data_IF_429140334156
#
_entry.id   IF_429140334156
#
_cell.length_a   1.000
_cell.length_b   1.000
_cell.length_c   1.000
_cell.angle_alpha   90.00
_cell.angle_beta   90.00
_cell.angle_gamma   90.00
#
_symmetry.space_group_name_H-M   'P 1'
#
loop_
_entity.id
_entity.type
_entity.pdbx_description
1 polymer ?
#
# COMPACT_ATOMS: atom_id res chain seq x y z
N UNK A 1 43.38 -28.37 40.34
CA UNK A 1 44.07 -28.46 39.59
C UNK A 1 43.68 -29.51 38.14
N UNK A 2 43.34 -29.16 37.03
CA UNK A 2 43.42 -29.88 35.76
C UNK A 2 44.12 -29.31 34.91
N UNK A 3 45.61 -30.53 34.47
CA UNK A 3 45.88 -29.71 33.57
C UNK A 3 45.43 -29.85 32.07
N UNK A 4 45.53 -28.72 30.97
CA UNK A 4 45.04 -28.32 29.88
C UNK A 4 45.99 -28.97 28.84
N UNK A 5 45.42 -30.14 27.88
CA UNK A 5 46.44 -30.28 26.95
C UNK A 5 46.06 -30.21 25.74
N UNK A 6 47.36 -29.26 25.07
CA UNK A 6 46.98 -28.43 23.69
C UNK A 6 47.38 -29.05 22.84
N UNK A 7 46.56 -29.83 22.05
CA UNK A 7 47.35 -30.18 20.62
C UNK A 7 47.21 -29.41 19.74
N UNK A 8 48.51 -29.45 19.18
CA UNK A 8 48.67 -28.14 17.73
C UNK A 8 48.13 -29.16 16.84
N UNK A 9 47.41 -28.92 15.90
CA UNK A 9 47.39 -29.64 14.61
C UNK A 9 47.30 -28.15 13.48
N UNK A 10 48.62 -29.10 12.81
CA UNK A 10 49.18 -27.77 11.28
C UNK A 10 48.26 -28.21 10.52
N UNK A 11 47.52 -28.23 9.94
CA UNK A 11 46.71 -27.81 8.50
C UNK A 11 47.10 -27.42 7.82
N UNK A 12 47.85 -27.91 6.58
CA UNK A 12 48.25 -26.90 5.33
C UNK A 12 47.19 -27.14 4.48
N UNK A 13 46.73 -25.66 4.46
CA UNK A 13 46.05 -25.08 3.32
C UNK A 13 46.29 -24.66 1.75
N UNK A 14 45.78 -25.52 1.31
CA UNK A 14 45.93 -26.00 -0.06
C UNK A 14 45.15 -25.07 -0.72
N UNK A 15 45.92 -23.61 -1.29
CA UNK A 15 44.88 -22.32 -1.82
C UNK A 15 45.03 -22.77 -3.58
N UNK A 16 43.63 -23.38 -3.41
CA UNK A 16 43.21 -23.18 -5.45
C UNK A 16 42.55 -22.02 -6.00
N UNK A 17 43.69 -21.67 -6.42
CA UNK A 17 43.70 -20.05 -7.29
C UNK A 17 42.42 -20.26 -7.83
N UNK A 18 41.21 -19.63 -6.73
CA UNK A 18 40.14 -20.02 -8.41
C UNK A 18 40.10 -18.67 -9.06
N UNK A 19 40.16 -19.16 -9.77
CA UNK A 19 39.84 -18.16 -11.33
C UNK A 19 38.33 -17.32 -11.06
N UNK A 20 38.43 -16.27 -10.56
CA UNK A 20 36.95 -15.53 -10.50
C UNK A 20 36.70 -15.26 -11.47
N UNK A 21 35.97 -16.34 -12.19
CA UNK A 21 34.75 -15.29 -13.55
C UNK A 21 34.60 -14.27 -13.31
N UNK A 22 35.24 -13.11 -14.20
CA UNK A 22 34.43 -12.07 -13.71
C UNK A 22 33.03 -11.93 -14.42
N UNK A 23 32.01 -12.09 -13.42
CA UNK A 23 30.56 -12.52 -13.79
C UNK A 23 30.11 -11.12 -14.92
N UNK A 24 30.34 -11.24 -16.24
CA UNK A 24 29.89 -10.51 -17.01
C UNK A 24 28.72 -9.68 -16.19
N UNK A 25 28.55 -8.60 -15.68
CA UNK A 25 27.34 -8.40 -14.80
C UNK A 25 26.10 -8.28 -15.90
N UNK A 26 25.20 -9.01 -15.83
CA UNK A 26 24.28 -9.24 -16.68
C UNK A 26 23.74 -8.05 -16.92
N UNK A 27 23.13 -7.61 -18.42
CA UNK A 27 23.20 -6.21 -18.81
C UNK A 27 22.17 -5.71 -18.17
N UNK A 28 22.29 -4.47 -17.56
CA UNK A 28 21.61 -4.28 -16.30
C UNK A 28 19.91 -4.06 -16.94
N UNK A 29 19.43 -4.86 -15.76
CA UNK A 29 17.64 -5.10 -16.14
C UNK A 29 17.11 -4.05 -15.81
N UNK A 30 16.24 -4.64 -16.52
CA UNK A 30 14.73 -3.39 -16.11
C UNK A 30 14.37 -3.60 -14.42
N UNK A 31 13.74 -2.64 -14.35
CA UNK A 31 12.88 -2.48 -12.49
C UNK A 31 11.54 -2.22 -12.75
N UNK A 32 11.11 -3.00 -12.18
CA UNK A 32 9.44 -2.64 -12.09
C UNK A 32 9.50 -2.54 -10.66
N UNK A 33 8.44 -1.30 -10.54
CA UNK A 33 8.31 -0.55 -9.47
C UNK A 33 6.29 -0.79 -9.36
N UNK A 34 5.83 -1.57 -8.54
CA UNK A 34 4.69 -1.52 -8.25
C UNK A 34 4.61 -0.75 -6.81
N UNK A 35 3.06 -0.21 -7.17
CA UNK A 35 2.43 0.58 -6.37
C UNK A 35 0.86 0.81 -6.23
N UNK A 36 0.40 0.41 -4.94
CA UNK A 36 -1.19 0.40 -4.79
C UNK A 36 -1.09 1.30 -3.20
N UNK A 37 -2.19 2.10 -2.79
CA UNK A 37 -2.92 2.35 -1.71
C UNK A 37 -2.58 1.43 -0.45
N UNK A 38 -3.02 0.48 -0.93
CA UNK A 38 -2.81 -0.62 -0.27
C UNK A 38 -1.87 -1.81 -0.40
N UNK A 39 -1.63 -2.99 0.51
CA UNK A 39 -0.37 -3.78 0.36
C UNK A 39 -0.91 -4.55 -0.61
N UNK A 40 -0.13 -4.47 -1.82
CA UNK A 40 -0.40 -5.69 -3.11
C UNK A 40 -0.55 -6.71 -2.71
N UNK A 41 -0.13 -7.67 -1.73
CA UNK A 41 -0.60 -8.51 -0.75
C UNK A 41 -0.29 -9.94 -2.38
N UNK A 42 -0.90 -11.42 -2.49
CA UNK A 42 -1.04 -12.20 -3.62
C UNK A 42 -0.53 -11.39 -4.98
N UNK A 43 -1.07 -10.26 -5.34
CA UNK A 43 -1.13 -9.26 -6.55
C UNK A 43 0.55 -9.41 -6.74
N UNK A 44 1.49 -8.58 -5.70
CA UNK A 44 2.41 -7.95 -5.85
C UNK A 44 3.72 -9.37 -5.56
N UNK A 45 3.04 -10.59 -5.47
CA UNK A 45 3.49 -11.86 -5.28
C UNK A 45 3.68 -11.88 -7.02
N UNK A 46 2.57 -11.91 -7.65
CA UNK A 46 2.61 -12.36 -8.85
C UNK A 46 3.56 -11.24 -9.74
N UNK A 47 3.79 -10.15 -9.56
CA UNK A 47 4.31 -9.44 -10.34
C UNK A 47 5.81 -9.12 -9.96
N UNK A 48 6.42 -10.05 -8.62
CA UNK A 48 7.40 -10.13 -8.53
C UNK A 48 7.83 -11.68 -9.20
N UNK A 49 7.00 -12.56 -9.31
CA UNK A 49 7.64 -13.65 -9.99
C UNK A 49 7.50 -13.79 -11.57
N UNK A 50 6.91 -12.85 -11.92
CA UNK A 50 6.41 -12.13 -13.31
C UNK A 50 7.95 -11.40 -13.39
N UNK A 51 8.02 -10.33 -13.02
CA UNK A 51 9.71 -9.49 -12.85
C UNK A 51 10.99 -10.72 -13.01
N UNK A 52 10.69 -11.53 -12.16
CA UNK A 52 12.12 -12.03 -11.99
C UNK A 52 12.27 -13.10 -13.17
N UNK A 53 10.88 -13.77 -13.66
CA UNK A 53 11.31 -14.40 -14.70
C UNK A 53 11.52 -13.72 -16.08
N UNK A 54 11.24 -12.21 -16.26
CA UNK A 54 11.82 -11.81 -17.37
C UNK A 54 13.50 -11.19 -16.53
N UNK A 55 14.14 -11.76 -15.60
CA UNK A 55 15.51 -11.40 -15.38
C UNK A 55 15.21 -9.74 -14.25
N UNK A 56 14.20 -9.08 -14.40
CA UNK A 56 13.90 -7.92 -13.76
C UNK A 56 13.97 -7.86 -12.51
N UNK A 57 14.55 -6.61 -11.87
CA UNK A 57 14.53 -6.51 -10.19
C UNK A 57 12.82 -5.86 -9.86
N UNK A 58 12.42 -6.17 -8.82
CA UNK A 58 11.27 -5.60 -8.77
C UNK A 58 10.94 -5.48 -7.24
N UNK A 59 10.09 -3.86 -6.79
CA UNK A 59 10.22 -3.23 -5.62
C UNK A 59 8.62 -2.99 -5.74
N UNK A 60 7.89 -2.87 -4.74
CA UNK A 60 6.66 -3.00 -3.77
C UNK A 60 6.70 -1.43 -2.87
N UNK A 61 6.51 -0.30 -3.51
CA UNK A 61 6.51 1.21 -3.37
C UNK A 61 5.19 1.06 -2.79
N UNK A 62 4.51 0.47 -2.95
CA UNK A 62 3.01 0.40 -1.53
C UNK A 62 3.53 0.78 -0.50
N UNK A 63 2.36 1.69 0.36
CA UNK A 63 2.87 1.78 1.95
C UNK A 63 2.57 0.49 2.33
N UNK A 64 3.73 0.51 3.63
CA UNK A 64 3.52 -1.02 4.45
C UNK A 64 2.00 -1.18 5.23
N UNK A 65 1.82 -2.53 5.69
CA UNK A 65 0.49 -2.80 6.34
C UNK A 65 0.95 -2.20 7.59
N UNK A 66 0.63 -1.38 8.06
CA UNK A 66 0.41 -1.05 9.40
C UNK A 66 0.13 -2.01 9.95
N UNK A 67 1.25 -3.09 10.89
CA UNK A 67 1.09 -4.37 11.34
C UNK A 67 0.27 -4.14 12.36
N UNK A 68 -0.72 -4.05 12.29
CA UNK A 68 -2.15 -3.46 14.23
C UNK A 68 -1.60 -4.49 14.87
N UNK A 69 -1.51 -4.65 16.11
CA UNK A 69 -1.72 -5.09 17.37
C UNK A 69 -2.98 -6.14 17.50
N UNK A 70 -3.15 -7.21 16.94
CA UNK A 70 -4.48 -8.04 17.39
C UNK A 70 -4.87 -7.86 18.84
N UNK A 71 -6.34 -7.69 19.85
CA UNK A 71 -6.42 -7.65 20.96
C UNK A 71 -7.04 -9.16 20.96
N UNK A 72 -7.36 -9.92 19.77
CA UNK A 72 -8.12 -10.95 19.96
C UNK A 72 -7.38 -12.00 20.77
N UNK A 73 -6.17 -12.46 20.82
CA UNK A 73 -5.04 -13.61 21.60
C UNK A 73 -5.04 -12.59 23.26
N UNK A 74 -5.19 -11.27 23.53
CA UNK A 74 -5.28 -10.85 25.02
C UNK A 74 -6.90 -10.77 25.47
N UNK A 75 -7.97 -11.00 24.57
CA UNK A 75 -9.41 -11.08 24.71
C UNK A 75 -9.70 -12.56 25.59
N UNK A 76 -9.22 -13.47 24.66
CA UNK A 76 -9.21 -15.53 24.72
C UNK A 76 -8.42 -15.27 25.72
N UNK A 77 -7.53 -14.85 26.22
CA UNK A 77 -6.08 -14.89 27.30
C UNK A 77 -6.90 -14.56 28.59
N UNK A 78 -7.50 -13.72 28.45
CA UNK A 78 -8.62 -12.64 29.83
C UNK A 78 -9.60 -13.73 30.29
N UNK A 79 -10.43 -14.02 28.90
CA UNK A 79 -11.65 -14.80 28.99
C UNK A 79 -11.14 -16.29 29.79
N UNK A 80 -10.31 -16.73 29.67
CA UNK A 80 -9.77 -18.36 29.86
C UNK A 80 -9.39 -17.91 31.01
N UNK A 81 -8.80 -16.87 31.98
CA UNK A 81 -8.12 -16.73 32.56
C UNK A 81 -9.82 -16.50 34.42
N UNK A 82 -10.39 -15.73 33.30
CA UNK A 82 -11.08 -15.84 33.98
C UNK A 82 -12.18 -16.90 34.60
N UNK A 83 -12.73 -18.00 33.16
CA UNK A 83 -13.01 -19.00 33.62
C UNK A 83 -12.18 -20.15 34.78
N UNK A 84 -10.70 -19.91 34.68
CA UNK A 84 -9.69 -20.66 35.92
C UNK A 84 -9.85 -19.90 37.27
N UNK A 85 -10.82 -19.04 37.50
CA UNK A 85 -10.75 -17.88 38.54
C UNK A 85 -9.06 -17.23 38.86
N UNK A 86 -8.02 -17.10 37.71
CA UNK A 86 -7.46 -16.24 37.66
C UNK A 86 -7.69 -14.84 37.84
N UNK A 87 -8.40 -14.35 38.46
CA UNK A 87 -8.73 -12.44 38.43
C UNK A 87 -8.20 -11.73 37.70
N UNK A 88 -6.96 -11.93 38.48
CA UNK A 88 -5.87 -10.91 38.43
C UNK A 88 -5.63 -10.68 36.82
N UNK A 89 -4.86 -12.07 36.35
CA UNK A 89 -4.72 -12.04 35.14
C UNK A 89 -5.48 -12.04 33.86
N UNK A 90 -6.64 -12.23 34.49
CA UNK A 90 -7.77 -11.79 33.63
C UNK A 90 -8.10 -10.70 33.29
N UNK A 91 -8.06 -9.53 34.36
CA UNK A 91 -7.58 -8.09 34.67
C UNK A 91 -6.65 -7.39 33.58
N UNK A 92 -5.81 -8.08 33.51
CA UNK A 92 -4.46 -7.53 33.28
C UNK A 92 -4.96 -7.22 31.44
N UNK A 93 -5.00 -8.79 31.27
CA UNK A 93 -5.22 -9.64 29.72
C UNK A 93 -6.21 -8.42 29.01
N UNK A 94 -7.13 -8.37 29.96
CA UNK A 94 -8.20 -7.61 29.45
C UNK A 94 -8.24 -6.02 29.11
N UNK A 95 -7.42 -5.64 30.33
CA UNK A 95 -7.04 -4.13 30.37
C UNK A 95 -6.38 -4.05 29.23
N UNK A 96 -5.18 -4.76 28.95
CA UNK A 96 -4.16 -4.60 28.08
C UNK A 96 -4.70 -4.76 26.54
N UNK A 97 -5.78 -5.58 26.47
CA UNK A 97 -6.84 -5.63 24.78
C UNK A 97 -7.38 -4.22 25.11
N UNK A 98 -8.25 -3.72 26.15
CA UNK A 98 -8.92 -2.59 25.84
C UNK A 98 -8.21 -1.35 25.31
N UNK A 99 -6.68 -1.04 26.18
CA UNK A 99 -5.68 -0.23 25.49
C UNK A 99 -5.42 -0.66 24.01
N UNK A 100 -5.43 -1.74 23.87
CA UNK A 100 -5.09 -1.66 21.74
C UNK A 100 -6.39 -1.37 21.15
N UNK A 101 -7.39 -1.76 21.90
CA UNK A 101 -9.04 -1.53 20.99
C UNK A 101 -9.28 0.12 21.07
N UNK A 102 -8.70 0.79 21.91
CA UNK A 102 -8.61 2.50 22.47
C UNK A 102 -7.89 2.81 21.23
N UNK A 103 -6.58 1.93 21.05
CA UNK A 103 -5.24 2.23 19.96
C UNK A 103 -5.85 2.66 18.55
N UNK A 104 -6.60 1.24 18.35
CA UNK A 104 -7.07 0.30 17.17
C UNK A 104 -8.39 0.95 16.15
N UNK A 105 -9.06 1.77 17.19
CA UNK A 105 -10.08 2.18 16.40
C UNK A 105 -11.07 0.48 16.53
N UNK A 106 -10.69 -0.29 17.50
CA UNK A 106 -11.41 -1.86 17.47
C UNK A 106 -11.30 -2.19 16.19
N UNK A 107 -10.26 -1.83 15.31
CA UNK A 107 -9.91 -2.69 13.90
C UNK A 107 -9.73 -4.09 13.93
N UNK A 108 -11.09 -4.79 13.10
CA UNK A 108 -10.79 -6.32 12.75
C UNK A 108 -11.68 -7.01 14.11
N UNK A 109 -12.50 -6.50 14.64
CA UNK A 109 -13.23 -6.71 15.96
C UNK A 109 -14.74 -6.50 15.15
N UNK A 110 -15.30 -7.70 15.34
CA UNK A 110 -17.16 -7.32 15.33
C UNK A 110 -17.58 -7.07 16.78
N UNK A 111 -18.79 -6.61 17.02
CA UNK A 111 -19.45 -6.28 18.05
C UNK A 111 -19.56 -7.23 19.18
N UNK A 112 -19.42 -8.56 18.87
CA UNK A 112 -19.84 -9.49 20.05
C UNK A 112 -18.81 -9.46 20.51
N UNK A 113 -17.41 -9.65 20.08
CA UNK A 113 -16.19 -9.99 20.31
C UNK A 113 -15.62 -8.89 21.25
N UNK A 114 -15.93 -7.53 20.59
CA UNK A 114 -16.03 -6.10 20.79
C UNK A 114 -16.45 -5.81 22.67
N UNK A 115 -17.91 -6.68 22.47
CA UNK A 115 -19.02 -6.84 23.32
C UNK A 115 -18.32 -7.69 25.00
N UNK A 116 -17.64 -8.74 23.87
CA UNK A 116 -17.15 -9.81 24.76
C UNK A 116 -15.67 -9.30 26.64
N UNK A 117 -14.97 -9.02 25.11
CA UNK A 117 -14.19 -8.00 25.84
C UNK A 117 -14.58 -7.14 27.26
N UNK A 118 -15.60 -6.65 27.10
CA UNK A 118 -15.63 -5.76 28.48
C UNK A 118 -17.08 -6.26 29.31
N UNK A 119 -18.30 -7.31 28.83
CA UNK A 119 -18.59 -8.02 29.47
C UNK A 119 -17.48 -8.79 30.17
N UNK A 120 -16.24 -9.66 29.69
CA UNK A 120 -15.62 -10.26 31.03
C UNK A 120 -14.66 -9.55 31.71
N UNK A 121 -14.41 -8.40 31.50
CA UNK A 121 -13.58 -7.13 31.99
C UNK A 121 -14.69 -6.57 33.65
N UNK A 122 -16.24 -6.42 33.30
CA UNK A 122 -17.15 -6.27 34.09
C UNK A 122 -16.99 -7.20 35.01
N UNK A 123 -17.05 -8.54 34.51
CA UNK A 123 -17.27 -9.59 35.42
C UNK A 123 -15.61 -9.76 36.55
N UNK A 124 -14.78 -9.84 35.83
CA UNK A 124 -13.08 -10.16 36.41
C UNK A 124 -13.81 -8.69 37.80
N UNK A 125 -13.86 -7.60 37.15
CA UNK A 125 -13.83 -6.71 38.23
C UNK A 125 -14.69 -6.58 39.58
N UNK A 126 -16.41 -7.55 38.89
CA UNK A 126 -17.64 -7.41 40.26
C UNK A 126 -16.96 -8.58 41.36
N UNK A 127 -15.98 -9.33 40.67
CA UNK A 127 -15.53 -10.43 41.31
C UNK A 127 -14.76 -10.30 42.35
N UNK A 128 -13.78 -9.00 41.88
CA UNK A 128 -12.77 -8.74 42.62
C UNK A 128 -12.95 -7.25 44.22
N UNK A 129 -14.47 -7.46 43.97
CA UNK A 129 -15.45 -6.02 44.46
C UNK A 129 -14.86 -4.66 44.05
N UNK A 130 -14.62 -4.50 42.86
CA UNK A 130 -14.15 -2.99 42.12
C UNK A 130 -15.77 -2.42 41.55
N UNK A 131 -16.74 -2.19 42.17
CA UNK A 131 -18.35 -2.31 41.59
C UNK A 131 -18.28 -1.16 40.94
N UNK A 132 -17.28 0.20 40.68
CA UNK A 132 -17.40 1.04 40.27
C UNK A 132 -17.02 1.05 38.61
N UNK A 133 -15.91 -0.06 38.33
CA UNK A 133 -15.38 -0.22 37.28
C UNK A 133 -15.85 -1.25 36.81
N UNK A 134 -16.22 -2.30 37.04
CA UNK A 134 -17.59 -3.01 36.89
C UNK A 134 -18.94 -2.65 36.07
N UNK A 135 -19.73 -1.39 36.92
CA UNK A 135 -20.10 -0.77 36.39
C UNK A 135 -20.24 0.17 35.09
N UNK A 136 -18.84 0.47 35.24
CA UNK A 136 -18.44 1.42 33.66
C UNK A 136 -18.52 0.53 32.23
N UNK A 137 -18.02 -0.58 33.08
CA UNK A 137 -17.94 -1.67 31.71
C UNK A 137 -18.83 -2.07 31.21
N UNK A 138 -20.12 -2.56 31.95
CA UNK A 138 -21.31 -3.03 31.77
C UNK A 138 -21.93 -1.78 31.01
N UNK A 139 -21.99 -0.76 31.15
CA UNK A 139 -22.70 0.16 30.56
C UNK A 139 -22.01 0.45 29.29
N UNK A 140 -20.38 0.38 28.95
CA UNK A 140 -19.89 0.11 27.69
C UNK A 140 -20.56 -1.05 26.65
N UNK A 141 -20.38 -2.63 27.38
CA UNK A 141 -21.49 -3.24 26.68
C UNK A 141 -22.81 -3.59 26.19
N UNK A 142 -23.36 -2.59 27.50
CA UNK A 142 -25.11 -2.01 27.13
C UNK A 142 -24.70 -1.03 25.54
N UNK A 143 -23.88 -0.05 25.50
CA UNK A 143 -23.79 0.67 24.51
C UNK A 143 -23.47 0.09 23.30
N UNK A 144 -22.16 -1.00 23.03
CA UNK A 144 -22.07 -1.89 21.97
C UNK A 144 -23.47 -2.69 21.83
N UNK A 145 -23.93 -3.05 22.39
CA UNK A 145 -25.14 -4.22 21.80
C UNK A 145 -26.01 -4.03 22.81
N UNK A 146 -27.18 -3.21 22.77
CA UNK A 146 -28.19 -2.54 23.27
C UNK A 146 -29.27 -3.47 23.31
N UNK A 147 -29.24 -4.68 22.33
CA UNK A 147 -30.52 -5.57 22.75
C UNK A 147 -29.71 -7.22 23.00
N UNK A 148 -28.59 -7.32 23.66
CA UNK A 148 -28.07 -8.37 24.13
C UNK A 148 -28.67 -9.05 25.60
N UNK A 149 -29.04 -9.63 26.02
CA UNK A 149 -29.61 -10.64 26.76
C UNK A 149 -28.53 -11.95 27.26
N UNK A 150 -28.38 -11.31 28.74
CA UNK A 150 -27.35 -12.28 29.29
C UNK A 150 -28.30 -13.62 29.60
N UNK A 151 -27.56 -15.43 29.13
CA UNK A 151 -28.29 -16.00 29.63
C UNK A 151 -28.24 -16.37 31.64
N UNK A 152 -29.35 -16.25 31.92
CA UNK A 152 -29.70 -16.80 33.32
C UNK A 152 -28.82 -18.14 33.73
N UNK A 153 -28.93 -19.01 32.85
CA UNK A 153 -27.94 -20.38 33.09
C UNK A 153 -26.13 -20.29 33.22
N UNK A 154 -26.20 -19.39 32.59
CA UNK A 154 -24.28 -18.97 32.16
C UNK A 154 -24.00 -18.28 32.94
N UNK A 155 -24.99 -17.16 33.33
CA UNK A 155 -24.27 -16.22 34.63
C UNK A 155 -25.14 -16.01 35.94
N UNK A 156 -24.53 -15.45 36.83
CA UNK A 156 -25.42 -15.49 38.44
C UNK A 156 -26.49 -14.20 37.96
N UNK A 157 -27.35 -14.53 39.09
CA UNK A 157 -28.30 -13.68 38.99
C UNK A 157 -28.17 -12.27 38.46
N UNK A 158 -27.36 -12.20 40.13
CA UNK A 158 -26.85 -10.47 40.40
C UNK A 158 -25.98 -9.67 38.95
N UNK A 159 -25.41 -10.79 38.49
CA UNK A 159 -25.05 -9.83 36.79
C UNK A 159 -25.69 -9.99 36.22
N UNK A 160 -27.12 -10.62 35.87
CA UNK A 160 -27.89 -10.37 34.81
C UNK A 160 -29.34 -9.66 35.26
N UNK A 161 -28.85 -9.32 36.19
CA UNK A 161 -29.71 -7.77 37.04
C UNK A 161 -29.17 -6.74 36.93
N UNK A 162 -27.75 -6.46 36.87
CA UNK A 162 -26.84 -5.62 36.97
C UNK A 162 -26.39 -4.76 35.45
N UNK A 163 -26.60 -6.08 34.72
CA UNK A 163 -26.06 -5.92 33.28
C UNK A 163 -27.90 -5.03 32.56
N UNK A 164 -28.51 -6.04 32.99
CA UNK A 164 -30.18 -4.98 32.82
C UNK A 164 -30.26 -3.74 33.11
N UNK A 165 -29.40 -3.39 34.48
CA UNK A 165 -30.03 -2.24 34.82
C UNK A 165 -29.12 -1.18 33.61
N UNK A 166 -27.12 -1.80 33.81
CA UNK A 166 -26.94 -0.74 32.89
C UNK A 166 -27.50 -1.00 31.21
N UNK A 167 -28.04 -1.41 31.15
CA UNK A 167 -28.83 -1.36 29.24
C UNK A 167 -29.94 -0.22 29.76
N UNK A 168 -30.84 -0.42 30.80
CA UNK A 168 -31.98 0.81 31.09
C UNK A 168 -31.39 2.18 31.42
N UNK A 169 -29.81 2.21 31.92
CA UNK A 169 -29.51 3.42 31.68
C UNK A 169 -28.98 3.91 30.25
N UNK A 170 -28.17 3.17 29.79
CA UNK A 170 -27.50 3.62 28.45
C UNK A 170 -29.00 3.95 27.76
N UNK A 171 -29.79 2.94 28.00
CA UNK A 171 -31.52 3.76 27.21
C UNK A 171 -31.72 4.74 27.62
N UNK A 172 -31.61 5.31 28.53
CA UNK A 172 -32.36 6.85 29.15
C UNK A 172 -30.93 7.30 28.73
N UNK A 173 -29.92 7.43 28.42
CA UNK A 173 -29.08 8.39 28.06
C UNK A 173 -29.14 9.19 26.99
N UNK A 174 -29.30 10.39 26.95
CA UNK A 174 -29.25 11.27 25.61
C UNK A 174 -28.49 11.01 24.59
N UNK A 175 -29.27 11.03 23.49
CA UNK A 175 -28.39 10.49 22.43
C UNK A 175 -27.58 11.72 21.13
N UNK A 176 -26.48 11.50 20.74
CA UNK A 176 -25.89 12.11 19.92
C UNK A 176 -25.65 11.98 18.65
N UNK A 177 -26.03 13.28 17.62
CA UNK A 177 -26.18 12.54 15.84
C UNK A 177 -24.71 12.65 15.92
N UNK A 178 -24.06 11.36 15.37
CA UNK A 178 -22.75 11.29 14.55
C UNK A 178 -23.05 11.66 13.27
N UNK A 179 -22.45 12.85 12.43
CA UNK A 179 -22.31 12.56 11.20
C UNK A 179 -20.76 11.94 10.66
N UNK A 180 -20.87 11.87 9.80
CA UNK A 180 -19.62 11.02 9.60
C UNK A 180 -19.24 11.50 7.85
N UNK A 181 -17.72 12.56 7.82
CA UNK A 181 -17.44 13.74 7.06
C UNK A 181 -16.41 12.91 6.62
N UNK A 182 -15.72 12.91 5.42
CA UNK A 182 -16.60 13.47 4.70
C UNK A 182 -16.87 11.84 3.77
N UNK A 183 -18.52 12.02 3.65
CA UNK A 183 -19.32 11.13 3.27
C UNK A 183 -19.78 11.09 1.63
N UNK A 184 -19.73 10.33 0.57
CA UNK A 184 -20.32 10.55 -0.62
C UNK A 184 -19.01 11.27 -1.44
N UNK A 185 -17.88 11.55 -1.08
CA UNK A 185 -17.30 11.51 -2.40
C UNK A 185 -16.61 10.37 -3.01
N UNK A 186 -15.76 11.12 -3.96
CA UNK A 186 -15.24 9.80 -4.98
C UNK A 186 -14.01 8.34 -4.26
N UNK A 187 -13.81 9.08 -3.06
CA UNK A 187 -13.21 7.69 -2.25
C UNK A 187 -14.64 6.87 -1.77
N UNK A 188 -14.81 5.32 -1.75
CA UNK A 188 -15.70 4.51 -1.12
C UNK A 188 -15.33 4.30 0.15
N UNK A 189 -15.74 4.67 1.30
CA UNK A 189 -15.18 4.21 2.65
C UNK A 189 -16.07 2.79 2.98
N UNK A 190 -15.36 2.17 4.15
CA UNK A 190 -16.25 1.35 4.55
C UNK A 190 -15.69 1.72 6.14
N UNK A 191 -16.75 1.99 6.81
CA UNK A 191 -16.79 2.44 8.02
C UNK A 191 -17.53 1.54 8.82
N UNK A 192 -16.46 1.19 10.31
CA UNK A 192 -17.44 0.51 11.29
C UNK A 192 -17.43 1.04 12.68
N UNK A 193 -18.59 1.09 13.22
CA UNK A 193 -18.63 1.94 14.70
C UNK A 193 -19.07 0.52 15.69
N UNK A 194 -18.17 0.55 16.30
CA UNK A 194 -18.19 -0.50 17.58
C UNK A 194 -18.54 -1.67 17.61
N UNK A 195 -17.62 -2.58 16.21
CA UNK A 195 -17.66 -3.30 15.03
C UNK A 195 -18.82 -3.72 14.50
N UNK A 196 -19.68 -2.69 14.28
CA UNK A 196 -20.97 -2.39 12.89
C UNK A 196 -20.87 -1.96 12.14
N UNK A 197 -20.32 -2.72 10.48
CA UNK A 197 -20.68 -2.09 9.64
C UNK A 197 -21.44 -0.66 9.76
N UNK A 198 -21.24 0.66 9.04
CA UNK A 198 -22.49 1.59 8.83
C UNK A 198 -22.26 2.02 7.39
N UNK A 199 -23.43 2.45 7.03
CA UNK A 199 -24.12 2.42 5.65
C UNK A 199 -24.41 3.76 5.50
N UNK A 200 -24.74 4.67 6.28
CA UNK A 200 -25.66 5.58 6.42
C UNK A 200 -24.27 6.73 6.72
N UNK A 201 -24.05 8.14 6.11
CA UNK A 201 -23.87 9.41 6.78
C UNK A 201 -23.80 9.60 8.28
N UNK A 202 -25.25 9.41 8.94
CA UNK A 202 -25.72 9.68 9.90
C UNK A 202 -26.31 8.41 10.79
N UNK A 203 -25.82 8.66 11.91
CA UNK A 203 -26.17 7.70 12.99
C UNK A 203 -26.33 8.52 14.50
N UNK A 204 -27.56 8.05 14.83
CA UNK A 204 -27.61 8.26 16.75
C UNK A 204 -26.98 7.47 17.74
N UNK A 205 -25.76 7.61 18.00
CA UNK A 205 -25.45 7.12 19.26
C UNK A 205 -26.05 7.55 20.99
N UNK A 206 -26.34 6.66 21.70
CA UNK A 206 -25.90 6.97 23.09
C UNK A 206 -24.67 7.86 23.98
N UNK A 207 -24.58 9.04 24.51
CA UNK A 207 -23.73 9.74 25.09
C UNK A 207 -22.79 8.44 25.81
N UNK A 208 -21.85 8.58 25.18
CA UNK A 208 -20.84 7.73 25.84
C UNK A 208 -19.83 7.26 24.78
N UNK A 209 -18.26 6.11 25.19
CA UNK A 209 -17.72 5.63 24.23
C UNK A 209 -17.81 4.95 23.36
N UNK A 210 -17.49 5.02 22.02
CA UNK A 210 -17.63 4.30 21.05
C UNK A 210 -16.13 4.22 19.74
N UNK A 211 -15.83 3.19 19.43
CA UNK A 211 -14.86 3.07 18.60
C UNK A 211 -15.20 3.07 17.04
N UNK A 212 -14.38 3.66 16.16
CA UNK A 212 -14.58 4.03 14.55
C UNK A 212 -13.16 3.64 14.18
N UNK A 213 -13.43 2.25 13.00
CA UNK A 213 -12.33 2.42 12.42
C UNK A 213 -12.92 2.06 11.26
N UNK A 214 -12.45 3.20 9.81
CA UNK A 214 -12.67 3.72 8.72
C UNK A 214 -11.73 3.05 7.68
N UNK A 215 -11.80 2.73 6.84
CA UNK A 215 -10.96 2.30 5.33
C UNK A 215 -11.32 2.91 4.31
N UNK A 216 -11.05 3.99 3.85
CA UNK A 216 -11.27 4.68 2.59
C UNK A 216 -10.02 4.52 1.47
N UNK A 217 -10.76 4.19 0.28
CA UNK A 217 -10.34 3.95 -0.99
C UNK A 217 -9.00 4.81 -0.91
N UNK A 218 -7.66 4.80 -1.85
CA UNK A 218 -6.65 5.69 -1.66
C UNK A 218 -6.12 6.67 -0.25
N UNK A 219 -6.63 6.47 0.68
CA UNK A 219 -6.58 7.32 1.98
C UNK A 219 -5.94 6.29 3.05
N UNK A 220 -5.13 6.61 3.88
CA UNK A 220 -5.20 6.10 5.63
C UNK A 220 -6.29 6.09 6.15
N UNK A 221 -6.09 4.71 6.60
CA UNK A 221 -7.40 4.67 7.83
C UNK A 221 -7.21 5.42 8.76
N UNK A 222 -8.70 5.62 9.09
CA UNK A 222 -8.89 6.33 10.57
C UNK A 222 -9.16 5.46 11.66
N UNK A 223 -8.81 5.35 12.32
CA UNK A 223 -9.02 4.39 13.56
C UNK A 223 -8.68 5.58 15.26
N UNK A 224 -9.96 5.44 15.72
CA UNK A 224 -10.30 5.90 17.20
C UNK A 224 -10.88 5.84 17.90
N UNK A 225 -10.92 5.84 18.99
CA UNK A 225 -12.16 6.55 20.55
C UNK A 225 -12.99 7.50 19.97
N UNK A 226 -14.14 7.28 19.55
CA UNK A 226 -15.20 8.66 19.77
C UNK A 226 -16.24 8.65 20.81
N UNK A 227 -16.12 10.02 21.62
CA UNK A 227 -16.81 10.04 22.77
C UNK A 227 -18.05 11.42 22.35
N UNK A 228 -18.85 10.67 22.16
CA UNK A 228 -20.09 11.18 21.77
C UNK A 228 -20.71 11.61 23.42
N UNK A 229 -20.30 13.27 23.35
CA UNK A 229 -20.46 13.54 25.19
C UNK A 229 -21.94 15.11 24.54
N UNK A 230 -22.48 14.80 23.12
CA UNK A 230 -23.16 16.58 22.65
C UNK A 230 -24.15 16.02 21.90
N UNK A 231 -24.71 16.84 21.11
CA UNK A 231 -25.85 16.88 20.46
C UNK A 231 -25.82 16.12 18.74
N UNK A 232 -24.46 16.84 18.42
CA UNK A 232 -24.07 16.75 17.00
C UNK A 232 -22.37 16.60 16.86
N UNK A 233 -22.02 15.64 16.83
CA UNK A 233 -20.40 15.26 16.27
C UNK A 233 -20.33 15.01 15.30
N UNK A 234 -19.30 15.24 14.15
CA UNK A 234 -18.69 15.35 13.12
C UNK A 234 -17.84 14.71 13.08
N UNK A 235 -17.42 13.65 12.36
CA UNK A 235 -16.30 12.58 12.73
C UNK A 235 -15.88 12.29 11.26
N UNK A 236 -14.22 13.18 10.99
CA UNK A 236 -13.49 12.71 9.79
C UNK A 236 -13.49 11.91 9.35
N UNK A 237 -13.93 10.22 8.75
CA UNK A 237 -13.65 9.17 8.20
C UNK A 237 -12.45 9.15 7.60
N UNK A 238 -12.15 10.00 6.63
CA UNK A 238 -10.81 9.72 5.69
C UNK A 238 -9.76 10.51 6.41
N UNK A 239 -8.57 9.71 6.49
CA UNK A 239 -6.80 9.79 6.13
C UNK A 239 -6.61 10.79 5.61
N UNK A 240 -5.61 11.16 5.44
CA UNK A 240 -4.54 12.16 4.57
C UNK A 240 -4.36 10.89 3.34
N UNK A 241 -4.59 11.55 2.04
CA UNK A 241 -4.73 10.78 0.70
C UNK A 241 -2.83 10.17 0.71
N UNK A 242 -2.95 8.83 0.50
CA UNK A 242 -1.68 8.14 -0.01
C UNK A 242 -1.39 8.21 -1.44
N UNK A 243 -0.63 9.18 -1.52
CA UNK A 243 0.18 9.74 -3.28
C UNK A 243 0.89 8.46 -3.83
N UNK A 244 0.97 8.41 -5.02
CA UNK A 244 1.79 6.97 -5.48
C UNK A 244 3.22 7.76 -5.64
N UNK A 245 4.67 7.53 -5.59
CA UNK A 245 5.81 8.11 -6.41
C UNK A 245 5.57 8.98 -7.17
N UNK A 246 6.38 10.41 -7.51
CA UNK A 246 6.13 10.73 -8.80
C UNK A 246 7.51 10.04 -9.75
N UNK A 247 6.90 10.54 -11.05
CA UNK A 247 7.96 10.25 -11.97
C UNK A 247 9.17 10.05 -11.90
N UNK A 248 9.56 11.63 -11.05
CA UNK A 248 10.90 11.80 -10.71
C UNK A 248 11.55 10.85 -9.44
N UNK A 249 11.15 10.67 -8.37
CA UNK A 249 11.67 9.40 -7.47
C UNK A 249 12.05 8.33 -7.91
N UNK A 250 10.83 7.37 -8.54
CA UNK A 250 10.98 6.48 -9.51
C UNK A 250 12.04 6.06 -10.75
N UNK A 251 12.53 7.49 -11.44
CA UNK A 251 13.72 7.29 -11.84
C UNK A 251 14.90 7.66 -10.94
N UNK A 252 14.92 8.36 -10.18
CA UNK A 252 16.48 8.34 -9.36
C UNK A 252 16.63 7.02 -8.59
N UNK A 253 15.07 6.14 -8.12
CA UNK A 253 15.34 4.41 -8.08
C UNK A 253 16.07 3.96 -9.08
N UNK A 254 15.50 4.10 -10.53
CA UNK A 254 15.80 3.11 -11.67
C UNK A 254 17.09 3.37 -12.07
N UNK A 255 17.70 4.52 -11.62
CA UNK A 255 19.35 5.24 -12.04
C UNK A 255 20.09 4.60 -11.28
N UNK A 256 19.90 4.55 -9.72
CA UNK A 256 20.69 3.87 -8.77
C UNK A 256 20.68 2.29 -8.78
N UNK A 257 19.86 1.81 -9.17
CA UNK A 257 19.73 0.13 -9.81
C UNK A 257 20.38 0.05 -11.19
N UNK A 258 20.79 1.28 -11.83
CA UNK A 258 21.70 0.89 -13.22
C UNK A 258 20.56 0.58 -14.02
N UNK A 259 19.49 0.79 -13.81
CA UNK A 259 18.10 -0.21 -14.74
C UNK A 259 18.10 0.74 -16.34
N UNK A 260 17.98 -0.12 -17.60
CA UNK A 260 17.67 0.50 -18.16
C UNK A 260 16.49 1.29 -19.18
N UNK A 261 15.09 0.54 -18.22
CA UNK A 261 14.06 0.79 -18.09
C UNK A 261 13.51 0.94 -17.10
N UNK A 262 12.06 1.62 -16.35
CA UNK A 262 11.36 1.23 -15.39
C UNK A 262 10.29 1.06 -16.13
N UNK A 263 9.64 -0.12 -15.54
CA UNK A 263 8.25 -0.33 -15.98
C UNK A 263 7.49 -0.40 -14.19
N UNK A 264 6.28 0.71 -14.47
CA UNK A 264 5.57 1.34 -12.98
C UNK A 264 4.74 0.58 -13.39
N UNK A 265 4.12 0.05 -12.24
CA UNK A 265 2.45 -0.84 -12.05
C UNK A 265 2.16 0.07 -10.99
N UNK A 266 0.84 1.10 -11.41
CA UNK A 266 0.13 1.46 -10.36
C UNK A 266 -1.08 1.35 -10.72
N UNK A 267 -1.76 0.32 -9.24
CA UNK A 267 -3.04 -0.06 -8.92
C UNK A 267 -3.74 0.81 -8.16
N UNK A 268 -4.94 1.01 -8.75
CA UNK A 268 -6.25 2.16 -7.91
C UNK A 268 -7.23 1.53 -8.03
N UNK A 269 -7.84 0.94 -7.12
CA UNK A 269 -9.03 0.74 -6.93
C UNK A 269 -9.74 -0.70 -8.10
N UNK A 270 -9.99 -0.07 -8.94
CA UNK A 270 -10.89 -1.04 -10.28
C UNK A 270 -9.71 -1.20 -11.18
N UNK A 271 -8.25 -0.28 -11.54
CA UNK A 271 -7.89 -0.05 -12.77
C UNK A 271 -6.50 -0.38 -12.10
N UNK A 272 -5.54 -0.58 -13.62
CA UNK A 272 -4.17 -1.17 -12.96
C UNK A 272 -3.39 -0.15 -14.03
N UNK A 273 -2.66 0.59 -14.09
CA UNK A 273 -1.99 1.29 -14.96
C UNK A 273 -0.22 0.48 -15.39
N UNK A 274 -0.25 -0.01 -16.34
CA UNK A 274 1.49 -0.59 -17.02
C UNK A 274 1.98 0.54 -17.38
N UNK A 275 2.77 0.94 -17.28
CA UNK A 275 3.87 1.69 -18.12
C UNK A 275 5.39 1.86 -17.99
N UNK A 276 5.76 1.97 -19.39
CA UNK A 276 7.65 1.74 -19.65
C UNK A 276 8.36 3.12 -19.90
N UNK A 277 8.86 2.95 -18.83
CA UNK A 277 9.88 4.47 -18.97
C UNK A 277 10.90 4.10 -19.37
N UNK A 278 11.74 5.14 -20.13
CA UNK A 278 13.31 5.12 -20.51
C UNK A 278 13.60 5.68 -19.22
N UNK A 279 15.21 5.19 -19.04
CA UNK A 279 15.68 6.24 -17.85
C UNK A 279 15.62 7.87 -18.23
N UNK A 280 15.69 8.53 -19.67
CA UNK A 280 15.40 9.63 -19.62
C UNK A 280 14.24 10.25 -19.27
N UNK A 281 12.64 9.39 -19.10
CA UNK A 281 12.02 9.89 -18.18
C UNK A 281 10.76 9.63 -19.47
N UNK A 282 11.13 9.38 -20.55
CA UNK A 282 10.21 9.19 -21.64
C UNK A 282 9.65 7.84 -21.80
N UNK A 283 7.92 7.76 -21.65
CA UNK A 283 7.02 6.83 -21.61
C UNK A 283 7.34 6.03 -23.39
N UNK A 284 7.43 4.73 -22.88
CA UNK A 284 7.91 4.48 -24.41
C UNK A 284 6.57 3.11 -24.59
N UNK A 285 5.80 2.55 -23.43
CA UNK A 285 4.61 1.71 -23.39
C UNK A 285 3.83 2.30 -22.28
N UNK A 286 2.42 2.16 -22.61
CA UNK A 286 1.18 2.26 -21.65
C UNK A 286 0.13 1.06 -21.70
N UNK A 287 -0.28 0.68 -20.94
CA UNK A 287 -1.62 -0.28 -20.82
C UNK A 287 -1.90 -0.15 -19.57
N UNK A 288 -3.23 0.34 -19.97
CA UNK A 288 -4.79 0.47 -18.94
C UNK A 288 -5.53 -0.51 -19.09
N UNK A 289 -5.62 -1.95 -17.93
CA UNK A 289 -6.32 -2.68 -17.44
C UNK A 289 -7.95 -2.14 -16.10
N UNK A 290 -9.04 -2.84 -16.62
CA UNK A 290 -9.66 -2.53 -15.83
C UNK A 290 -10.18 -4.04 -14.61
N UNK A 291 -10.12 -3.49 -13.92
CA UNK A 291 -10.11 -4.73 -12.41
C UNK A 291 -11.79 -5.12 -12.36
N UNK A 292 -12.12 -6.43 -11.70
CA UNK A 292 -13.21 -6.58 -11.54
C UNK A 292 -13.14 -6.88 -10.14
N UNK A 293 -12.04 -7.13 -9.44
CA UNK A 293 -11.99 -7.77 -7.87
C UNK A 293 -11.55 -9.36 -7.88
N UNK A 294 -11.31 -9.80 -9.21
CA UNK A 294 -11.30 -11.32 -9.28
C UNK A 294 -9.89 -12.06 -9.17
N UNK A 295 -9.30 -13.16 -8.82
CA UNK A 295 -8.04 -13.86 -8.89
C UNK A 295 -7.34 -13.80 -10.41
N UNK A 296 -8.87 -13.42 -11.03
CA UNK A 296 -8.31 -13.67 -13.03
C UNK A 296 -7.42 -12.47 -13.01
N UNK A 297 -7.42 -11.10 -12.25
CA UNK A 297 -7.47 -10.06 -12.85
C UNK A 297 -5.87 -9.72 -12.11
N UNK A 298 -5.31 -10.66 -11.30
CA UNK A 298 -3.88 -10.54 -10.79
C UNK A 298 -2.97 -11.25 -12.02
N UNK A 299 -3.92 -12.11 -12.41
CA UNK A 299 -3.08 -12.69 -13.58
C UNK A 299 -2.65 -11.75 -14.47
N UNK A 300 -4.02 -11.51 -14.97
CA UNK A 300 -4.05 -10.20 -15.97
C UNK A 300 -2.90 -8.57 -16.13
N UNK A 301 -2.40 -8.60 -14.97
CA UNK A 301 -1.65 -7.43 -14.45
C UNK A 301 -0.23 -8.01 -14.67
N UNK A 302 0.00 -9.16 -14.33
CA UNK A 302 0.87 -9.84 -14.28
C UNK A 302 1.36 -10.33 -15.78
N UNK A 303 0.43 -10.78 -16.83
CA UNK A 303 0.79 -11.20 -18.31
C UNK A 303 0.87 -9.59 -18.68
N UNK A 304 0.53 -8.48 -18.32
CA UNK A 304 0.10 -7.17 -18.94
C UNK A 304 2.05 -7.27 -18.63
N UNK A 305 2.50 -6.88 -17.74
CA UNK A 305 3.69 -6.49 -16.99
C UNK A 305 5.00 -7.82 -17.87
N UNK A 306 4.27 -9.00 -18.08
CA UNK A 306 5.28 -9.65 -18.95
C UNK A 306 5.61 -8.86 -20.10
N UNK A 307 4.38 -8.89 -20.87
CA UNK A 307 4.71 -7.98 -22.47
C UNK A 307 5.30 -7.02 -22.61
N UNK A 308 5.57 -6.15 -21.71
CA UNK A 308 6.55 -5.05 -21.42
C UNK A 308 7.33 -5.37 -21.12
N UNK A 309 7.91 -6.08 -20.22
CA UNK A 309 9.34 -7.29 -20.18
C UNK A 309 10.20 -7.73 -21.21
N UNK A 310 9.19 -8.10 -22.25
CA UNK A 310 9.26 -9.21 -22.94
C UNK A 310 10.55 -7.66 -23.81
N UNK A 311 11.44 -8.09 -24.25
CA UNK A 311 12.81 -7.66 -25.27
C UNK A 311 11.52 -7.28 -26.74
N UNK A 312 11.78 -6.23 -27.05
CA UNK A 312 11.12 -5.59 -28.59
C UNK A 312 11.62 -6.64 -29.24
N UNK A 313 10.21 -7.18 -29.35
CA UNK A 313 10.69 -8.40 -30.91
C UNK A 313 11.70 -7.67 -32.28
N UNK A 314 12.44 -7.97 -32.76
CA UNK A 314 12.87 -7.17 -33.76
C UNK A 314 11.74 -7.15 -34.86
N UNK A 315 11.18 -6.09 -34.80
CA UNK A 315 10.50 -5.91 -36.56
C UNK A 315 10.97 -6.63 -37.28
N UNK A 316 9.89 -7.36 -38.53
CA UNK A 316 10.40 -7.48 -39.47
C UNK A 316 11.48 -6.32 -40.14
N UNK A 317 12.48 -6.97 -40.69
CA UNK A 317 13.73 -5.97 -41.18
C UNK A 317 12.84 -4.50 -41.93
N UNK A 318 12.76 -3.60 -41.58
CA UNK A 318 12.32 -2.33 -42.23
C UNK A 318 12.94 -2.56 -43.72
N UNK A 319 11.63 -2.76 -44.77
CA UNK A 319 12.21 -2.94 -45.65
C UNK A 319 12.91 -1.76 -46.04
N UNK A 320 14.06 -1.92 -46.77
CA UNK A 320 15.51 -1.10 -47.43
C UNK A 320 14.88 0.17 -47.67
N UNK A 321 14.07 0.19 -48.80
CA UNK A 321 13.48 1.38 -49.12
C UNK A 321 12.22 2.18 -48.67
N UNK A 322 12.06 1.66 -47.79
CA UNK A 322 11.49 2.43 -46.46
C UNK A 322 12.07 3.72 -45.76
N UNK A 323 13.50 3.30 -45.12
CA UNK A 323 14.20 3.76 -44.90
C UNK A 323 14.97 5.54 -44.92
N UNK A 324 14.12 6.35 -44.29
CA UNK A 324 14.37 7.68 -44.26
C UNK A 324 15.93 8.09 -45.03
N UNK A 325 16.58 7.18 -44.66
CA UNK A 325 18.23 7.44 -44.91
C UNK A 325 18.42 6.63 -46.39
N UNK A 326 17.60 6.12 -46.66
CA UNK A 326 17.90 5.32 -47.84
C UNK A 326 17.38 7.09 -49.12
N UNK A 327 16.38 7.26 -49.01
CA UNK A 327 15.82 7.81 -49.97
C UNK A 327 16.64 9.45 -49.42
N UNK A 328 17.74 9.96 -47.96
CA UNK A 328 18.65 10.83 -48.00
C UNK A 328 19.46 10.67 -48.66
N UNK A 329 20.43 9.42 -48.44
CA UNK A 329 21.15 8.97 -49.48
C UNK A 329 20.91 8.93 -51.37
N UNK A 330 19.53 8.71 -51.79
CA UNK A 330 19.63 8.50 -53.32
C UNK A 330 19.49 9.75 -53.20
N UNK A 331 18.47 11.11 -52.63
CA UNK A 331 18.44 12.06 -52.90
C UNK A 331 20.33 13.00 -53.37
N UNK A 332 21.10 12.95 -52.29
CA UNK A 332 22.46 13.23 -52.10
C UNK A 332 23.28 12.74 -53.77
N UNK A 333 22.97 11.98 -54.33
CA UNK A 333 23.44 10.43 -55.31
C UNK A 333 22.81 11.48 -56.67
N UNK A 334 21.49 11.45 -56.61
CA UNK A 334 20.59 12.21 -57.47
C UNK A 334 20.91 13.65 -57.86
N UNK A 335 20.75 14.01 -56.72
CA UNK A 335 21.41 15.76 -56.57
C UNK A 335 23.47 15.94 -57.51
N UNK A 336 24.15 15.09 -56.61
CA UNK A 336 25.85 15.26 -57.05
C UNK A 336 25.59 14.71 -58.59
N UNK A 337 25.11 13.86 -58.92
CA UNK A 337 24.92 13.38 -60.29
C UNK A 337 24.32 14.31 -61.63
N UNK A 338 23.66 15.55 -61.13
CA UNK A 338 23.22 16.38 -61.91
C UNK A 338 24.12 17.73 -61.85
N UNK A 339 24.49 17.83 -60.75
CA UNK A 339 25.41 19.06 -59.87
C UNK A 339 26.84 18.97 -60.78
N UNK A 340 27.62 17.83 -60.94
CA UNK A 340 28.80 17.62 -61.07
C UNK A 340 28.99 18.01 -62.26
N UNK A 341 28.22 17.48 -63.35
CA UNK A 341 28.55 17.99 -64.76
C UNK A 341 28.22 19.67 -65.11
N UNK A 342 27.39 20.24 -64.17
CA UNK A 342 27.52 21.57 -64.29
C UNK A 342 28.81 21.50 -63.23
N UNK A 343 29.31 21.54 -62.67
CA UNK A 343 30.38 22.31 -61.81
C UNK A 343 31.45 22.01 -62.79
N UNK A 344 31.79 20.91 -63.06
CA UNK A 344 32.84 20.29 -63.88
C UNK A 344 32.86 21.30 -65.39
N UNK A 345 32.32 21.53 -66.19
CA UNK A 345 32.06 22.23 -67.35
C UNK A 345 32.13 23.91 -67.03
N UNK A 346 31.89 24.14 -66.02
CA UNK A 346 32.14 25.58 -65.51
C UNK A 346 33.38 25.87 -64.99
N UNK A 347 34.30 25.17 -65.01
CA UNK A 347 35.85 25.58 -64.44
C UNK A 347 36.66 26.10 -65.54
N UNK A 348 36.11 27.69 -66.01
CA UNK A 348 36.31 28.34 -66.99
C UNK A 348 36.44 29.01 -65.41
N UNK A 349 37.77 29.69 -65.46
CA UNK A 349 38.45 31.26 -64.36
C UNK A 349 37.53 31.88 -63.87
N UNK A 350 37.16 31.76 -62.82
CA UNK A 350 36.34 32.07 -62.06
C UNK A 350 36.20 33.73 -62.10
N UNK A 351 35.05 34.72 -62.76
CA UNK A 351 35.58 35.97 -63.28
C UNK A 351 35.57 36.32 -61.52
N UNK A 352 37.08 37.00 -61.02
CA UNK A 352 37.28 38.03 -60.51
C UNK A 352 36.47 38.93 -60.24
N UNK A 353 35.73 38.50 -58.91
CA UNK A 353 34.33 39.50 -58.45
C UNK A 353 35.42 40.56 -57.37
N UNK A 354 36.07 41.48 -57.66
CA UNK A 354 36.74 42.55 -57.05
C UNK A 354 35.20 43.41 -56.38
N UNK A 355 34.81 42.70 -55.05
CA UNK A 355 34.20 43.74 -54.37
C UNK A 355 34.58 45.15 -54.32
N UNK A 356 34.01 45.90 -55.02
CA UNK A 356 34.48 47.52 -54.14
C UNK A 356 33.66 47.80 -53.18
N UNK A 357 33.66 48.13 -52.50
CA UNK A 357 32.39 49.02 -50.97
C UNK A 357 32.25 49.98 -51.91
N UNK A 358 30.95 50.29 -52.26
CA UNK A 358 30.42 51.52 -52.42
C UNK A 358 30.68 52.37 -51.25
N UNK A 359 31.30 53.60 -51.54
CA UNK A 359 31.29 54.89 -50.75
C UNK A 359 32.37 54.61 -49.17
N UNK A 360 33.93 54.22 -49.55
CA UNK A 360 35.06 54.71 -48.99
C UNK A 360 35.91 55.59 -49.44
N UNK A 361 35.91 56.77 -48.63
CA UNK A 361 36.71 57.93 -49.52
C UNK A 361 38.18 57.86 -49.75
N UNK A 362 38.72 58.18 -50.57
CA UNK A 362 40.36 57.80 -50.95
C UNK A 362 40.91 58.70 -49.42
N UNK A 363 41.75 57.64 -48.79
CA UNK A 363 42.59 58.37 -47.61
C UNK A 363 44.33 57.70 -48.66
#
# INVERSE_FOLDING_TARGET
MRAQLLVAWVAATVSTASVARTASAAPAADIVVAWSPQPLGPTGERLSEAAARAGAAYVDASPAADPLPDPRPLIKRGITAYGNLELEGAINSLDAAADLVDQTGAAGLDSTTLGDLFLYRALAHATRGNDPKSWDDFVVVAGIQPTRVLDPAGFPPRVVDRFGQARAHVAALPRGKVMLAPWGGAARCQVRIDGVIVTTTELELPFGRHWVDASCEARAPVRRRLDVDRVTIEVKIAGPQVVPPDDAALLVQARVASARALVVVFVQGRTALVRKLGIDGKERDRQTLALRGTVRDRSEIAAALARMLEAPRPGPPEPWYQSRWVWGAAGVAIAGAILIPFAVRNSGSAPEVVVRPDGMPAW
#
